data_IF_310753072415
#
_entry.id   IF_310753072415
#
_cell.length_a   1.000
_cell.length_b   1.000
_cell.length_c   1.000
_cell.angle_alpha   90.00
_cell.angle_beta   90.00
_cell.angle_gamma   90.00
#
_symmetry.space_group_name_H-M   'P 1'
#
loop_
_entity.id
_entity.type
_entity.pdbx_description
1 polymer ?
#
# COMPACT_ATOMS: atom_id res chain seq x y z
N UNK A 1 -11.59 -30.53 20.82
CA UNK A 1 -11.13 -31.59 20.31
C UNK A 1 -10.71 -31.55 18.83
N UNK A 2 -10.72 -30.40 18.13
CA UNK A 2 -10.69 -30.59 16.70
C UNK A 2 -9.14 -29.79 16.00
N UNK A 3 -8.20 -29.51 16.72
CA UNK A 3 -6.53 -29.18 16.80
C UNK A 3 -5.82 -30.25 16.03
N UNK A 4 -6.29 -31.53 16.96
CA UNK A 4 -5.66 -32.62 17.04
C UNK A 4 -6.01 -33.60 15.57
N UNK A 5 -7.23 -33.06 14.83
CA UNK A 5 -7.40 -33.59 13.55
C UNK A 5 -6.64 -32.52 12.43
N UNK A 6 -6.47 -31.68 12.84
CA UNK A 6 -5.52 -30.89 11.41
C UNK A 6 -4.15 -31.19 11.09
N UNK A 7 -3.95 -31.29 12.23
CA UNK A 7 -2.10 -31.69 12.55
C UNK A 7 -2.07 -33.27 11.66
N UNK A 8 -2.86 -34.12 11.82
CA UNK A 8 -2.80 -35.44 11.29
C UNK A 8 -2.95 -35.34 10.21
N UNK A 9 -4.35 -34.42 9.22
CA UNK A 9 -3.96 -34.14 8.16
C UNK A 9 -2.89 -33.53 7.42
N UNK A 10 -2.23 -32.96 8.18
CA UNK A 10 -0.90 -32.15 7.33
C UNK A 10 0.17 -33.39 7.53
N UNK A 11 0.22 -34.17 8.00
CA UNK A 11 1.97 -35.41 8.24
C UNK A 11 1.54 -36.32 7.36
N UNK A 12 0.09 -36.50 6.50
CA UNK A 12 -0.02 -36.93 4.98
C UNK A 12 -0.27 -35.99 3.83
N UNK A 13 -0.21 -34.52 4.21
CA UNK A 13 -0.23 -33.74 3.15
C UNK A 13 0.94 -33.65 2.27
N UNK A 14 0.59 -34.13 1.19
CA UNK A 14 1.85 -34.58 -0.12
C UNK A 14 1.64 -33.32 -1.14
N UNK A 15 2.44 -32.00 -0.79
CA UNK A 15 2.27 -30.67 -2.17
C UNK A 15 2.04 -31.22 -3.03
N UNK A 16 1.68 -31.76 -4.16
CA UNK A 16 1.71 -31.74 -5.32
C UNK A 16 0.95 -30.97 -5.67
N UNK A 17 1.97 -29.75 -6.49
CA UNK A 17 1.14 -28.46 -7.02
C UNK A 17 0.45 -29.02 -8.54
N UNK A 18 -0.90 -28.28 -8.26
CA UNK A 18 -1.06 -28.29 -9.75
C UNK A 18 -0.46 -27.82 -10.85
N UNK A 19 0.29 -27.30 -10.76
CA UNK A 19 1.24 -27.18 -12.16
C UNK A 19 2.09 -28.66 -12.43
N UNK A 20 2.46 -28.77 -11.39
CA UNK A 20 4.07 -30.53 -11.91
C UNK A 20 2.69 -31.59 -11.96
N UNK A 21 1.16 -31.50 -12.17
CA UNK A 21 -0.04 -32.39 -12.60
C UNK A 21 0.61 -32.66 -13.94
N UNK A 22 0.62 -34.62 -14.30
CA UNK A 22 1.05 -35.16 -15.65
C UNK A 22 -0.40 -34.58 -16.08
N UNK A 23 -1.21 -34.28 -16.22
CA UNK A 23 -2.46 -33.75 -16.82
C UNK A 23 -2.67 -32.54 -17.20
N UNK A 24 -2.38 -32.62 -18.37
CA UNK A 24 -2.30 -31.05 -19.11
C UNK A 24 -3.80 -30.05 -19.05
N UNK A 25 -4.69 -30.97 -18.52
CA UNK A 25 -6.35 -29.86 -18.31
C UNK A 25 -6.29 -29.25 -16.75
N UNK A 26 -5.51 -29.87 -16.04
CA UNK A 26 -4.94 -29.27 -14.58
C UNK A 26 -3.93 -28.32 -14.52
N UNK A 27 -2.77 -28.90 -15.05
CA UNK A 27 -2.37 -27.62 -15.25
C UNK A 27 -2.51 -26.32 -15.93
N UNK A 28 -2.98 -26.11 -16.86
CA UNK A 28 -4.16 -25.13 -18.18
C UNK A 28 -4.71 -24.46 -17.13
N UNK A 29 -5.57 -24.93 -16.08
CA UNK A 29 -6.68 -24.61 -15.03
C UNK A 29 -5.68 -23.99 -14.35
N UNK A 30 -4.79 -24.51 -13.41
CA UNK A 30 -3.97 -23.61 -11.96
C UNK A 30 -3.31 -22.39 -12.71
N UNK A 31 -3.06 -22.54 -14.02
CA UNK A 31 -1.94 -21.86 -15.10
C UNK A 31 -3.08 -20.45 -15.18
N UNK A 32 -3.97 -20.52 -15.88
CA UNK A 32 -5.12 -19.63 -15.93
C UNK A 32 -5.56 -19.02 -14.65
N UNK A 33 -6.01 -19.27 -13.69
CA UNK A 33 -5.78 -18.99 -12.21
C UNK A 33 -4.99 -17.83 -11.65
N UNK A 34 -3.86 -18.71 -11.77
CA UNK A 34 -2.30 -17.64 -11.99
C UNK A 34 -2.19 -16.71 -12.12
N UNK A 35 -2.92 -16.47 -13.64
CA UNK A 35 -2.39 -15.55 -14.34
C UNK A 35 -3.70 -14.09 -14.31
N UNK A 36 -5.17 -14.95 -14.03
CA UNK A 36 -6.23 -13.62 -13.69
C UNK A 36 -5.31 -13.00 -12.24
N UNK A 37 -4.99 -13.74 -11.39
CA UNK A 37 -4.60 -13.12 -9.89
C UNK A 37 -3.33 -11.80 -10.61
N UNK A 38 -2.62 -11.95 -11.37
CA UNK A 38 -1.27 -11.63 -11.83
C UNK A 38 -1.37 -10.67 -12.21
N UNK A 39 -2.27 -10.62 -13.81
CA UNK A 39 -3.09 -9.24 -13.90
C UNK A 39 -3.88 -8.29 -13.89
N UNK A 40 -3.22 -7.00 -13.48
CA UNK A 40 -3.91 -6.01 -12.84
C UNK A 40 -4.99 -6.34 -13.05
N UNK A 41 -6.43 -6.19 -12.27
CA UNK A 41 -7.28 -6.25 -12.56
C UNK A 41 -7.89 -5.13 -13.68
N UNK A 42 -7.80 -5.63 -15.41
CA UNK A 42 -7.58 -4.81 -15.94
C UNK A 42 -8.64 -3.65 -16.31
N UNK A 43 -9.56 -3.84 -15.65
CA UNK A 43 -10.69 -2.59 -15.78
C UNK A 43 -10.34 -1.73 -14.61
N UNK A 44 -9.50 -1.04 -14.18
CA UNK A 44 -9.78 0.01 -13.78
C UNK A 44 -10.76 1.02 -13.89
N UNK A 45 -11.70 1.44 -13.26
CA UNK A 45 -12.83 1.86 -13.76
C UNK A 45 -12.59 3.87 -13.73
N UNK A 46 -12.88 4.28 -14.92
CA UNK A 46 -12.52 5.49 -14.58
C UNK A 46 -12.45 6.67 -13.41
N UNK A 47 -13.00 6.22 -12.47
CA UNK A 47 -13.42 6.56 -10.88
C UNK A 47 -11.97 5.83 -10.04
N UNK A 48 -11.26 5.49 -10.65
CA UNK A 48 -10.15 4.55 -9.80
C UNK A 48 -9.01 5.56 -10.86
N UNK A 49 -9.08 6.19 -11.95
CA UNK A 49 -7.78 6.86 -12.89
C UNK A 49 -8.34 8.16 -12.04
N UNK A 50 -9.80 8.67 -12.03
CA UNK A 50 -9.46 10.03 -11.53
C UNK A 50 -9.19 10.15 -10.26
N UNK A 51 -9.22 9.00 -9.54
CA UNK A 51 -8.81 9.20 -7.99
C UNK A 51 -7.34 9.42 -7.71
N UNK A 52 -6.56 8.85 -8.98
CA UNK A 52 -4.91 8.68 -8.98
C UNK A 52 -4.88 9.59 -9.61
N UNK A 53 -5.54 10.49 -10.46
CA UNK A 53 -4.92 11.91 -10.99
C UNK A 53 -5.01 13.03 -10.12
N UNK A 54 -6.14 12.82 -8.98
CA UNK A 54 -6.73 13.69 -7.77
C UNK A 54 -5.68 13.76 -6.69
N UNK A 55 -4.67 12.93 -6.65
CA UNK A 55 -3.49 12.43 -5.65
C UNK A 55 -2.60 13.05 -6.19
N UNK A 56 -2.35 12.46 -7.62
CA UNK A 56 -1.19 13.23 -8.03
C UNK A 56 -1.05 14.53 -8.22
N UNK A 57 -2.35 15.16 -8.61
CA UNK A 57 -2.96 16.38 -8.44
C UNK A 57 -2.36 17.66 -7.06
N UNK A 58 -3.23 16.91 -6.03
CA UNK A 58 -3.06 17.65 -5.43
C UNK A 58 -1.45 17.56 -4.31
N UNK A 59 -0.68 15.91 -4.85
CA UNK A 59 0.78 15.82 -4.62
C UNK A 59 1.48 17.15 -4.99
N UNK A 60 1.48 17.26 -6.36
CA UNK A 60 1.95 18.36 -7.00
C UNK A 60 2.10 19.79 -7.07
N UNK A 61 0.39 20.22 -6.44
CA UNK A 61 0.09 21.44 -5.83
C UNK A 61 1.04 21.81 -4.43
N UNK A 62 1.31 20.79 -3.66
CA UNK A 62 2.31 20.20 -2.21
C UNK A 62 3.61 20.99 -2.76
N UNK A 63 3.97 20.52 -3.67
CA UNK A 63 5.15 20.43 -4.44
C UNK A 63 5.45 21.74 -5.10
N UNK A 64 4.72 22.22 -5.64
CA UNK A 64 5.14 23.54 -6.66
C UNK A 64 4.47 24.33 -5.54
N UNK A 65 3.78 24.60 -4.37
CA UNK A 65 3.95 25.43 -3.45
C UNK A 65 5.53 25.68 -2.69
N UNK A 66 5.87 27.20 -2.87
CA UNK A 66 6.99 27.49 -2.25
C UNK A 66 6.32 27.06 -0.57
N UNK A 67 7.61 26.76 0.34
CA UNK A 67 7.15 26.15 1.87
C UNK A 67 7.14 27.83 2.63
N UNK A 68 6.25 27.45 2.93
CA UNK A 68 5.74 28.35 4.14
C UNK A 68 6.79 28.33 5.36
N UNK A 69 7.20 29.63 5.73
CA UNK A 69 8.45 29.71 6.79
C UNK A 69 7.37 30.73 7.90
N UNK A 70 7.24 30.46 8.97
CA UNK A 70 6.88 30.48 10.01
C UNK A 70 7.83 31.36 11.26
N UNK A 71 7.98 32.28 11.85
CA UNK A 71 8.58 32.93 12.58
C UNK A 71 7.54 32.70 13.88
N UNK A 72 7.48 32.53 15.12
CA UNK A 72 6.93 32.56 16.01
C UNK A 72 8.03 33.29 17.10
N UNK A 73 7.73 34.55 17.69
CA UNK A 73 8.83 35.13 18.93
C UNK A 73 7.61 34.91 20.10
N UNK A 74 7.77 34.72 21.37
CA UNK A 74 7.23 34.64 22.24
C UNK A 74 8.22 35.58 23.69
N UNK A 75 6.81 36.33 24.05
CA UNK A 75 7.52 37.05 25.24
C UNK A 75 7.32 37.12 26.47
N UNK A 76 8.39 36.82 27.53
CA UNK A 76 7.75 36.95 28.95
C UNK A 76 7.03 38.09 29.28
N UNK A 77 6.08 38.16 30.50
CA UNK A 77 5.44 38.78 30.88
C UNK A 77 6.31 40.45 31.39
N UNK A 78 7.33 39.99 31.19
CA UNK A 78 8.47 41.19 31.31
C UNK A 78 8.57 41.87 30.59
N UNK A 79 8.28 41.75 29.23
CA UNK A 79 8.37 42.41 27.70
C UNK A 79 9.92 41.55 26.86
N UNK A 80 11.08 40.55 27.91
CA UNK A 80 12.02 40.69 27.28
C UNK A 80 11.33 38.82 26.51
N UNK A 81 11.87 39.01 24.87
CA UNK A 81 11.83 37.19 24.30
C UNK A 81 12.23 36.50 25.38
N UNK A 82 11.20 35.35 25.30
CA UNK A 82 11.06 34.06 26.04
C UNK A 82 11.78 33.13 24.86
N UNK A 83 11.11 33.19 23.41
CA UNK A 83 11.75 31.65 22.68
C UNK A 83 11.39 32.92 21.36
N UNK A 84 12.26 32.21 20.72
CA UNK A 84 12.38 32.31 18.93
C UNK A 84 11.98 30.72 18.13
N UNK A 85 11.07 30.52 17.28
CA UNK A 85 10.67 29.39 17.01
C UNK A 85 10.64 29.67 15.49
N UNK A 86 11.77 28.96 14.65
CA UNK A 86 11.45 29.34 12.94
C UNK A 86 10.83 27.91 12.38
N UNK A 87 10.22 27.72 11.95
CA UNK A 87 8.94 26.48 11.28
C UNK A 87 8.99 26.25 9.92
N UNK A 88 9.40 25.30 9.09
CA UNK A 88 9.50 25.46 7.86
C UNK A 88 11.17 24.88 7.35
N UNK A 89 11.23 24.08 6.63
CA UNK A 89 12.43 23.02 6.69
C UNK A 89 13.16 24.00 5.73
N UNK A 90 14.82 23.18 5.87
CA UNK A 90 15.80 24.30 5.03
C UNK A 90 15.79 23.61 3.48
#
# INVERSE_FOLDING_TARGET
MSDRNALVELAGFIGRSPLASPDMKVRNRALSGMTERLLPRQKRSVGDLLAVVMTLSARTRRMAQNPVHVEVDVFAPGGKRALRLNLGGS
#
